data_IF_739508908443
#
_entry.id   IF_739508908443
#
_cell.length_a   1.000
_cell.length_b   1.000
_cell.length_c   1.000
_cell.angle_alpha   90.00
_cell.angle_beta   90.00
_cell.angle_gamma   90.00
#
_symmetry.space_group_name_H-M   'P 1'
#
loop_
_entity.id
_entity.type
_entity.pdbx_description
1 polymer ?
#
# COMPACT_ATOMS: atom_id res chain seq x y z
N UNK A 1 -3.45 -7.02 13.06
CA UNK A 1 -2.86 -6.63 12.60
C UNK A 1 -1.76 -5.46 12.70
N UNK A 2 -2.71 -4.63 13.08
CA UNK A 2 -1.66 -3.01 13.65
C UNK A 2 -0.31 -3.41 14.06
N UNK A 3 -0.48 -4.20 15.04
CA UNK A 3 0.89 -4.46 15.66
C UNK A 3 2.10 -5.08 15.23
N UNK A 4 1.05 -5.85 14.23
CA UNK A 4 1.78 -6.73 13.33
C UNK A 4 2.85 -5.73 12.25
N UNK A 5 1.89 -4.94 11.82
CA UNK A 5 2.64 -3.92 10.50
C UNK A 5 3.00 -2.35 11.41
N UNK A 6 3.39 -2.86 12.62
CA UNK A 6 3.89 -1.65 13.25
C UNK A 6 3.37 -0.14 13.04
N UNK A 7 2.30 -0.18 13.12
CA UNK A 7 1.00 1.43 12.92
C UNK A 7 0.81 1.34 11.80
N UNK A 8 1.56 1.38 10.78
CA UNK A 8 0.93 1.36 9.30
C UNK A 8 -0.37 0.91 8.69
N UNK A 9 -1.16 -0.28 8.98
CA UNK A 9 -2.47 -0.33 9.23
C UNK A 9 -3.31 0.68 9.83
N UNK A 10 -3.03 1.28 11.06
CA UNK A 10 -3.51 2.55 11.38
C UNK A 10 -3.10 3.74 10.81
N UNK A 11 -2.07 4.13 10.21
CA UNK A 11 -1.98 5.48 9.41
C UNK A 11 -2.45 5.07 8.15
N UNK A 12 -2.72 3.93 7.61
CA UNK A 12 -3.68 4.17 6.50
C UNK A 12 -4.70 4.54 6.18
N UNK A 13 -5.56 4.41 7.03
CA UNK A 13 -7.06 4.14 7.48
C UNK A 13 -7.13 5.60 8.26
N UNK A 14 -6.28 6.09 8.87
CA UNK A 14 -6.45 7.49 9.69
C UNK A 14 -7.22 8.73 9.31
N UNK A 15 -6.56 9.26 8.29
CA UNK A 15 -7.06 10.30 7.24
C UNK A 15 -8.59 9.61 6.36
N UNK A 16 -9.10 8.67 6.55
CA UNK A 16 -10.22 8.03 5.51
C UNK A 16 -11.61 9.00 5.98
N UNK A 17 -11.82 10.03 5.72
CA UNK A 17 -12.77 11.09 5.66
C UNK A 17 -12.65 11.44 7.39
N UNK A 18 -13.99 11.05 8.05
CA UNK A 18 -14.13 11.57 9.85
C UNK A 18 -14.73 10.19 10.14
N UNK A 19 -14.74 10.04 11.60
CA UNK A 19 -14.35 8.85 12.30
C UNK A 19 -16.04 8.60 12.28
N UNK A 20 -17.19 8.87 11.97
CA UNK A 20 -18.02 8.66 11.31
C UNK A 20 -18.45 7.87 10.28
N UNK A 21 -17.80 8.50 9.13
CA UNK A 21 -17.64 7.39 8.35
C UNK A 21 -16.90 6.22 8.36
N UNK A 22 -16.02 6.28 9.09
CA UNK A 22 -14.84 5.11 9.26
C UNK A 22 -15.75 3.92 10.51
N UNK A 23 -16.54 5.03 11.25
CA UNK A 23 -17.57 3.71 11.92
C UNK A 23 -18.17 2.61 11.13
N UNK A 24 -18.58 2.97 10.20
CA UNK A 24 -19.74 2.04 9.11
C UNK A 24 -19.15 1.83 8.32
N UNK A 25 -17.76 2.18 7.36
CA UNK A 25 -16.77 1.84 6.69
C UNK A 25 -16.42 0.23 6.54
N UNK A 26 -16.66 -0.47 6.00
CA UNK A 26 -15.40 -1.88 5.64
C UNK A 26 -14.30 -2.10 4.93
N UNK A 27 -13.24 -2.75 5.44
CA UNK A 27 -12.34 -3.23 5.18
C UNK A 27 -12.31 -3.89 3.66
N UNK A 28 -13.55 -4.63 3.53
CA UNK A 28 -14.23 -5.42 2.41
C UNK A 28 -14.71 -4.64 1.71
N UNK A 29 -15.60 -3.61 1.92
CA UNK A 29 -15.96 -2.82 0.98
C UNK A 29 -15.14 -1.62 0.02
N UNK A 30 -14.08 -1.06 1.32
CA UNK A 30 -13.00 -0.01 0.46
C UNK A 30 -11.92 -1.66 -0.33
N UNK A 31 -12.22 -2.63 -0.27
CA UNK A 31 -11.12 -3.80 -1.34
C UNK A 31 -12.13 -3.82 -2.46
N UNK A 32 -13.32 -4.22 -2.24
CA UNK A 32 -14.29 -4.91 -3.26
C UNK A 32 -14.56 -3.67 -4.34
N UNK A 33 -14.51 -2.19 -3.87
CA UNK A 33 -14.77 -0.66 -4.42
C UNK A 33 -13.62 -1.30 -5.26
N UNK A 34 -12.51 -1.35 -5.41
CA UNK A 34 -11.18 -1.13 -5.93
C UNK A 34 -10.89 0.44 -6.64
N UNK A 35 -11.24 1.24 -5.67
CA UNK A 35 -11.33 2.84 -6.33
C UNK A 35 -9.65 3.20 -5.94
N UNK A 36 -9.21 3.92 -7.17
CA UNK A 36 -7.73 4.59 -7.54
C UNK A 36 -7.49 5.15 -6.01
N UNK A 37 -8.55 5.98 -5.13
CA UNK A 37 -7.62 6.84 -4.11
C UNK A 37 -8.03 6.18 -2.71
N UNK A 38 -7.86 4.24 -3.02
CA UNK A 38 -8.14 3.38 -1.27
C UNK A 38 -6.57 2.94 -1.45
N UNK A 39 -6.71 3.74 -0.11
CA UNK A 39 -5.86 4.15 1.00
C UNK A 39 -5.60 2.48 1.36
N UNK A 40 -7.29 1.78 1.66
CA UNK A 40 -6.61 0.36 2.34
C UNK A 40 -6.13 -0.68 1.24
N UNK A 41 -6.37 -0.04 -0.20
CA UNK A 41 -5.91 -1.19 -1.53
C UNK A 41 -4.65 -0.92 -1.48
N UNK A 42 -4.20 -0.01 -1.45
CA UNK A 42 -2.58 0.47 -1.16
C UNK A 42 -2.05 -0.69 -0.30
N UNK A 43 -2.21 -0.53 1.18
CA UNK A 43 -1.55 -0.78 1.89
C UNK A 43 -1.67 -2.54 1.87
N UNK A 44 -2.78 -2.80 1.60
CA UNK A 44 -2.72 -4.64 1.68
C UNK A 44 -2.51 -5.14 0.05
N UNK A 45 -2.35 -4.53 -1.12
CA UNK A 45 -1.32 -4.85 -1.84
C UNK A 45 0.10 -5.01 -1.12
N UNK A 46 0.70 -4.25 -1.11
CA UNK A 46 2.02 -3.88 -0.49
C UNK A 46 2.58 -5.22 0.63
N UNK A 47 1.23 -5.44 1.58
CA UNK A 47 0.90 -7.07 2.34
C UNK A 47 1.61 -8.36 1.63
N UNK A 48 1.18 -7.87 0.23
CA UNK A 48 0.78 -9.13 -0.42
C UNK A 48 -0.51 -10.09 0.16
N UNK A 49 -1.35 -9.31 0.48
CA UNK A 49 -2.98 -10.15 1.05
C UNK A 49 -3.43 -10.82 -0.33
N UNK A 50 -4.30 -11.79 0.24
CA UNK A 50 -5.23 -12.42 -0.91
C UNK A 50 -6.82 -12.01 -0.33
N UNK A 51 -7.39 -12.42 -1.22
CA UNK A 51 -8.82 -12.20 -0.59
C UNK A 51 -9.34 -13.68 -1.33
N UNK A 52 -10.21 -14.06 0.05
CA UNK A 52 -11.47 -15.05 -0.34
C UNK A 52 -12.53 -15.10 -0.83
N UNK A 53 -13.09 -15.54 -2.22
CA UNK A 53 -14.14 -15.06 -2.75
C UNK A 53 -15.00 -16.28 -2.59
N UNK A 54 -16.58 -16.04 -2.64
CA UNK A 54 -17.26 -17.18 -2.24
C UNK A 54 -17.69 -17.97 -3.16
N UNK A 55 -17.44 -17.88 -4.59
CA UNK A 55 -17.45 -18.66 -5.79
C UNK A 55 -16.20 -18.89 -6.72
N UNK A 56 -15.09 -17.82 -6.79
CA UNK A 56 -14.01 -18.22 -7.24
C UNK A 56 -12.82 -18.33 -6.16
N UNK A 57 -13.22 -19.07 -5.20
CA UNK A 57 -12.44 -19.66 -4.19
C UNK A 57 -10.86 -18.18 -3.82
N UNK A 58 -9.94 -18.57 -3.31
CA UNK A 58 -8.79 -17.72 -2.83
C UNK A 58 -7.64 -17.22 -4.15
N UNK A 59 -7.53 -16.41 -4.12
CA UNK A 59 -6.64 -15.61 -4.97
C UNK A 59 -6.19 -14.56 -4.51
N UNK A 60 -4.98 -14.10 -5.50
CA UNK A 60 -4.05 -13.10 -4.73
C UNK A 60 -5.16 -11.81 -5.11
N UNK A 61 -4.39 -10.53 -4.54
CA UNK A 61 -5.18 -9.56 -4.55
C UNK A 61 -4.66 -8.42 -5.68
N UNK A 62 -3.74 -8.87 -6.06
CA UNK A 62 -3.53 -8.06 -7.72
C UNK A 62 -4.32 -8.80 -9.13
N UNK A 63 -4.44 -10.39 -8.80
CA UNK A 63 -5.59 -11.07 -9.48
C UNK A 63 -6.94 -10.01 -9.17
N UNK A 64 -7.20 -10.59 -8.48
CA UNK A 64 -8.46 -9.69 -7.70
C UNK A 64 -8.34 -8.29 -8.21
N UNK A 65 -7.45 -7.74 -8.03
CA UNK A 65 -7.76 -6.28 -8.58
C UNK A 65 -7.76 -6.13 -9.61
N UNK A 66 -7.67 -7.47 -11.04
CA UNK A 66 -7.42 -6.93 -12.24
C UNK A 66 -8.77 -7.81 -12.84
N UNK A 67 -9.70 -8.23 -12.07
CA UNK A 67 -11.28 -8.84 -12.47
C UNK A 67 -11.90 -7.57 -12.90
N UNK A 68 -12.19 -7.75 -13.99
CA UNK A 68 -13.45 -7.17 -14.70
C UNK A 68 -14.59 -6.69 -13.71
N UNK A 69 -14.68 -5.51 -13.62
CA UNK A 69 -15.76 -4.34 -12.42
C UNK A 69 -17.22 -5.25 -12.51
N UNK A 70 -17.68 -5.69 -13.38
CA UNK A 70 -18.85 -6.68 -13.64
C UNK A 70 -18.85 -8.24 -12.78
N UNK A 71 -17.82 -8.82 -12.07
CA UNK A 71 -17.72 -9.32 -11.57
C UNK A 71 -18.48 -9.55 -10.41
N UNK A 72 -19.21 -10.39 -10.10
CA UNK A 72 -20.29 -10.64 -9.24
C UNK A 72 -20.32 -12.14 -8.21
N UNK A 73 -19.87 -11.81 -7.63
CA UNK A 73 -19.30 -12.65 -5.62
C UNK A 73 -19.41 -11.95 -4.58
N UNK A 74 -18.68 -12.97 -3.64
CA UNK A 74 -18.98 -11.84 -2.18
C UNK A 74 -17.71 -12.60 -1.78
N UNK A 75 -17.19 -11.05 -1.72
CA UNK A 75 -15.83 -11.30 -0.61
C UNK A 75 -15.82 -11.85 0.95
N UNK A 76 -15.60 -12.71 1.15
CA UNK A 76 -15.70 -13.61 2.50
C UNK A 76 -14.55 -13.36 3.37
N UNK A 77 -13.38 -13.09 3.36
CA UNK A 77 -12.52 -12.91 3.72
C UNK A 77 -11.46 -12.03 3.06
N UNK A 78 -10.38 -11.44 3.87
CA UNK A 78 -8.76 -10.89 3.45
C UNK A 78 -7.64 -11.34 4.44
N UNK A 79 -6.91 -12.12 3.53
CA UNK A 79 -6.14 -13.07 4.22
C UNK A 79 -4.40 -12.27 3.96
N UNK A 80 -3.85 -11.90 5.37
CA UNK A 80 -2.54 -11.41 5.13
C UNK A 80 -1.68 -12.58 5.44
N UNK A 81 -0.89 -12.52 4.93
CA UNK A 81 0.68 -13.52 5.24
C UNK A 81 1.42 -12.55 6.07
N UNK A 82 1.83 -13.57 7.12
CA UNK A 82 3.08 -12.79 7.94
C UNK A 82 4.52 -13.08 7.41
N UNK A 83 4.45 -12.37 5.98
CA UNK A 83 5.50 -12.87 4.77
C UNK A 83 6.87 -11.33 5.50
N UNK A 84 5.93 -10.09 5.40
CA UNK A 84 6.74 -9.05 5.88
C UNK A 84 7.22 -8.46 7.01
N UNK A 85 8.91 -8.45 6.56
CA UNK A 85 9.47 -7.89 7.57
C UNK A 85 9.49 -6.47 8.41
N UNK A 86 9.01 -5.46 7.23
CA UNK A 86 8.58 -4.05 7.81
C UNK A 86 7.79 -3.62 6.86
N UNK A 87 6.56 -3.26 6.79
CA UNK A 87 6.22 -2.04 6.02
C UNK A 87 5.34 -0.52 6.58
N UNK A 88 5.89 0.27 5.71
CA UNK A 88 5.49 1.99 5.97
C UNK A 88 4.28 2.23 4.98
N UNK A 89 3.74 3.04 5.67
CA UNK A 89 2.53 3.72 4.83
C UNK A 89 2.23 4.97 4.83
N UNK A 90 2.41 6.21 3.63
CA UNK A 90 2.34 7.48 3.31
C UNK A 90 1.72 8.13 2.62
N UNK A 91 0.63 9.09 3.17
CA UNK A 91 -0.12 9.49 1.68
C UNK A 91 0.03 11.21 1.82
N UNK A 92 -0.20 11.77 0.81
CA UNK A 92 -0.36 13.19 0.61
C UNK A 92 -1.94 13.44 -0.11
N UNK A 93 -2.14 14.62 0.95
CA UNK A 93 -3.56 14.79 0.42
C UNK A 93 -3.62 16.61 0.62
N UNK A 94 -4.36 17.58 -0.14
CA UNK A 94 -4.50 18.47 -0.04
C UNK A 94 -5.41 18.83 0.92
N UNK A 95 -6.55 18.28 2.04
CA UNK A 95 -6.67 18.55 3.29
C UNK A 95 -6.80 17.40 4.13
N UNK A 96 -6.89 17.09 5.17
CA UNK A 96 -6.50 16.43 6.45
C UNK A 96 -7.40 14.83 6.25
N UNK A 97 -8.85 15.67 5.71
CA UNK A 97 -10.37 14.43 5.61
C UNK A 97 -10.38 14.19 4.21
N UNK A 98 -9.31 14.74 3.38
CA UNK A 98 -9.90 14.48 1.62
C UNK A 98 -9.58 12.97 1.10
N UNK A 99 -9.68 12.95 0.14
CA UNK A 99 -9.06 12.02 -0.54
C UNK A 99 -7.64 12.09 -1.37
N UNK A 100 -6.98 11.07 -0.87
CA UNK A 100 -5.36 11.64 -1.54
C UNK A 100 -5.14 11.72 -2.57
N UNK A 101 -4.34 12.73 -2.58
CA UNK A 101 -3.92 12.86 -3.93
C UNK A 101 -2.63 11.81 -4.53
N UNK A 102 -1.98 11.22 -3.50
CA UNK A 102 -1.13 9.97 -3.79
C UNK A 102 -1.30 9.60 -2.58
N UNK A 103 -0.90 7.61 -2.66
CA UNK A 103 -0.33 6.87 -1.54
C UNK A 103 0.35 6.02 -1.78
N UNK A 104 1.76 6.24 -1.24
CA UNK A 104 2.40 5.14 -1.09
C UNK A 104 2.82 3.78 0.25
N UNK A 105 2.73 2.55 -0.31
CA UNK A 105 3.64 1.53 0.55
C UNK A 105 4.37 0.87 0.59
N UNK A 106 5.31 0.78 1.28
CA UNK A 106 6.63 0.12 1.36
C UNK A 106 6.88 -1.09 1.72
N UNK A 107 6.97 -2.25 1.67
CA UNK A 107 6.98 -3.21 2.11
C UNK A 107 8.36 -4.39 1.65
N UNK A 108 9.08 -5.13 2.94
CA UNK A 108 9.86 -6.18 2.61
C UNK A 108 9.46 -7.41 2.88
N UNK A 109 9.23 -7.95 1.53
CA UNK A 109 8.46 -9.36 1.61
C UNK A 109 9.25 -10.06 1.14
N UNK A 110 9.97 -11.32 2.37
CA UNK A 110 10.66 -12.30 2.10
C UNK A 110 12.11 -11.66 1.55
N UNK A 111 12.87 -10.37 2.44
CA UNK A 111 13.74 -10.42 1.80
C UNK A 111 13.63 -8.98 -0.03
N UNK A 112 12.68 -9.12 -0.75
CA UNK A 112 12.18 -8.45 -1.64
C UNK A 112 11.51 -7.14 -1.37
N UNK A 113 11.67 -5.92 -1.57
CA UNK A 113 11.45 -4.34 -1.48
C UNK A 113 10.11 -4.56 -2.14
N UNK A 114 8.89 -3.75 -2.53
CA UNK A 114 7.97 -3.57 -3.28
C UNK A 114 7.54 -2.42 -2.56
N UNK A 115 7.16 -0.82 -3.85
CA UNK A 115 6.65 -0.07 -3.53
C UNK A 115 5.16 -0.26 -4.02
N UNK A 116 4.13 -0.01 -3.30
CA UNK A 116 2.75 0.59 -4.43
C UNK A 116 2.03 1.60 -4.04
N UNK A 117 1.95 2.26 -5.20
CA UNK A 117 1.94 3.53 -5.38
C UNK A 117 0.23 3.78 -6.11
N UNK A 118 -0.91 4.08 -5.23
CA UNK A 118 -2.10 4.78 -5.72
C UNK A 118 -2.48 6.34 -5.80
N UNK A 119 -3.78 6.35 -6.06
CA UNK A 119 -4.55 7.64 -6.18
C UNK A 119 -3.46 8.46 -7.05
N UNK A 120 -3.17 8.02 -8.04
CA UNK A 120 -2.65 8.27 -8.96
C UNK A 120 -2.97 9.19 -10.60
N UNK A 121 -4.29 9.36 -10.69
CA UNK A 121 -5.32 8.51 -9.94
C UNK A 121 -6.05 7.75 -10.65
N UNK A 122 -4.69 6.27 -10.61
CA UNK A 122 -4.77 5.13 -10.98
C UNK A 122 -5.51 4.62 -9.52
N UNK A 123 -5.87 3.08 -9.84
CA UNK A 123 -5.49 1.97 -8.70
C UNK A 123 -4.27 1.66 -8.43
N UNK A 124 -4.24 1.67 -7.24
CA UNK A 124 -2.85 0.84 -6.44
C UNK A 124 -1.80 0.36 -7.25
N UNK A 125 -0.58 0.17 -7.85
CA UNK A 125 -0.19 -0.58 -8.57
C UNK A 125 1.36 -1.16 -7.63
N UNK A 126 1.61 -2.37 -7.82
CA UNK A 126 3.04 -2.58 -7.30
C UNK A 126 3.88 -2.58 -7.94
N UNK A 127 5.17 -1.97 -7.15
CA UNK A 127 6.55 -1.80 -8.28
C UNK A 127 7.40 -2.48 -7.58
N UNK A 128 8.30 -3.82 -7.62
CA UNK A 128 9.18 -4.36 -7.38
C UNK A 128 10.65 -4.06 -7.64
N UNK A 129 11.04 -3.91 -6.13
CA UNK A 129 12.92 -3.86 -6.82
C UNK A 129 13.56 -4.91 -7.19
N UNK A 130 12.95 -4.90 -8.73
CA UNK A 130 13.93 -6.12 -9.53
C UNK A 130 15.22 -6.04 -9.90
N UNK A 131 15.85 -4.69 -9.18
CA UNK A 131 17.35 -4.78 -9.31
C UNK A 131 18.03 -4.74 -8.30
N UNK A 132 17.81 -4.78 -6.97
CA UNK A 132 18.01 -5.02 -5.65
C UNK A 132 18.66 -3.65 -5.36
N UNK A 133 18.26 -2.67 -5.24
CA UNK A 133 18.40 -1.35 -5.50
C UNK A 133 18.39 -1.36 -3.54
N UNK A 134 17.26 -1.71 -3.00
CA UNK A 134 17.67 -2.09 -1.69
C UNK A 134 18.29 -3.02 -0.89
N UNK A 135 18.74 -3.86 -1.74
CA UNK A 135 19.64 -5.15 -1.14
C UNK A 135 20.58 -4.49 -0.23
N UNK A 136 20.77 -4.97 1.21
CA UNK A 136 21.54 -4.95 2.18
C UNK A 136 21.23 -3.39 3.23
N UNK A 137 19.67 -3.21 3.03
CA UNK A 137 19.39 -1.74 4.04
C UNK A 137 19.18 -2.62 5.12
N UNK A 138 19.43 -2.33 6.34
CA UNK A 138 19.07 -2.89 7.40
C UNK A 138 18.05 -2.74 7.27
N UNK A 139 16.87 -3.82 7.93
CA UNK A 139 15.42 -3.27 8.77
C UNK A 139 15.54 -2.36 9.38
N UNK A 140 14.82 -1.17 9.59
CA UNK A 140 14.62 -0.38 10.52
C UNK A 140 14.40 -1.30 11.84
N UNK A 141 14.85 -0.70 12.37
CA UNK A 141 14.79 -1.58 14.39
C UNK A 141 13.48 -1.23 14.86
N UNK A 142 12.66 -2.00 15.33
CA UNK A 142 11.14 -1.40 15.06
C UNK A 142 11.17 -0.73 16.45
N UNK A 143 12.34 -0.47 17.27
CA UNK A 143 11.95 0.23 18.61
C UNK A 143 12.03 1.69 17.97
N UNK A 144 10.78 2.21 18.23
CA UNK A 144 10.74 3.53 18.37
C UNK A 144 11.37 4.90 18.55
N UNK A 145 13.11 4.66 18.45
CA UNK A 145 13.90 5.30 18.96
C UNK A 145 14.79 4.96 17.84
N UNK A 146 14.81 4.92 16.59
CA UNK A 146 15.87 4.32 15.61
C UNK A 146 16.30 5.95 15.14
N UNK A 147 17.41 6.30 15.76
CA UNK A 147 17.95 7.66 15.30
C UNK A 147 18.12 7.07 13.91
N UNK A 148 17.95 7.87 12.88
CA UNK A 148 17.96 7.87 11.33
C UNK A 148 19.65 8.06 11.76
N UNK A 149 20.43 7.13 11.56
CA UNK A 149 21.88 6.67 11.59
C UNK A 149 21.69 7.26 10.15
N UNK A 150 22.87 8.69 9.88
CA UNK A 150 22.57 9.59 8.59
C UNK A 150 23.56 8.41 7.46
N UNK A 151 22.90 7.20 7.31
CA UNK A 151 24.41 6.59 6.12
C UNK A 151 23.10 6.56 4.98
N UNK A 152 24.92 8.06 4.95
CA UNK A 152 24.70 8.89 3.09
C UNK A 152 24.38 7.32 2.17
N UNK A 153 24.85 6.38 2.06
CA UNK A 153 25.04 5.31 1.53
C UNK A 153 23.13 4.95 1.30
N UNK A 154 22.46 4.73 2.58
CA UNK A 154 21.28 4.16 2.39
C UNK A 154 19.98 5.19 1.88
N UNK A 155 20.59 6.52 2.02
CA UNK A 155 19.89 7.96 1.37
C UNK A 155 20.20 7.57 -0.06
N UNK A 156 21.45 7.28 -0.50
CA UNK A 156 21.15 7.35 -2.43
C UNK A 156 20.47 6.10 -2.60
N UNK A 157 20.72 5.29 -2.23
CA UNK A 157 19.60 3.66 -2.46
C UNK A 157 18.46 3.90 -2.10
N UNK A 158 17.77 4.89 -1.38
CA UNK A 158 16.60 5.12 -1.46
C UNK A 158 15.90 6.12 -2.27
N UNK A 159 16.76 7.08 -2.64
CA UNK A 159 16.48 7.87 -3.93
C UNK A 159 16.75 7.28 -5.25
N UNK A 160 17.40 6.50 -5.51
CA UNK A 160 17.44 5.59 -6.39
C UNK A 160 16.25 5.13 -6.70
N UNK A 161 15.71 4.55 -5.78
CA UNK A 161 14.58 3.24 -5.47
C UNK A 161 13.59 3.79 -5.92
N UNK A 162 13.21 5.49 -5.32
CA UNK A 162 12.08 5.98 -5.85
C UNK A 162 12.17 6.79 -7.09
N UNK A 163 13.04 7.10 -7.80
CA UNK A 163 13.44 7.41 -9.41
C UNK A 163 12.84 6.38 -9.97
N UNK A 164 13.25 4.91 -8.98
CA UNK A 164 13.32 3.96 -9.95
C UNK A 164 11.28 3.53 -10.02
N UNK A 165 10.68 3.64 -9.10
CA UNK A 165 9.23 3.77 -8.91
C UNK A 165 8.57 4.71 -9.74
N UNK A 166 9.32 6.13 -9.45
CA UNK A 166 8.21 6.84 -10.36
C UNK A 166 8.74 6.98 -11.94
N UNK A 167 9.63 6.28 -12.26
CA UNK A 167 9.91 5.68 -14.01
C UNK A 167 8.87 4.47 -14.24
N UNK A 168 8.23 3.70 -13.39
CA UNK A 168 7.73 2.39 -13.63
C UNK A 168 6.45 2.71 -13.01
N UNK A 169 5.78 3.88 -12.53
CA UNK A 169 4.09 4.11 -12.33
C UNK A 169 3.70 4.89 -13.32
N UNK A 170 2.40 5.16 -13.73
CA UNK A 170 2.07 5.90 -14.54
C UNK A 170 1.50 6.86 -13.77
N UNK A 171 1.30 7.85 -13.70
CA UNK A 171 0.93 9.62 -13.20
C UNK A 171 0.18 9.52 -14.41
N UNK A 172 -0.71 10.33 -13.77
CA UNK A 172 -2.34 11.15 -14.93
C UNK A 172 -2.74 12.28 -13.76
N UNK A 173 -3.38 13.46 -14.45
CA UNK A 173 -3.96 14.40 -13.82
C UNK A 173 -5.13 14.40 -13.22
N UNK A 174 -5.86 15.03 -12.71
CA UNK A 174 -7.37 15.08 -11.88
C UNK A 174 -7.38 16.57 -11.48
N UNK A 175 -8.70 16.82 -10.72
CA UNK A 175 -9.14 18.08 -10.22
C UNK A 175 -8.26 18.15 -8.70
N UNK A 176 -7.53 17.28 -8.34
CA UNK A 176 -6.77 17.29 -7.00
C UNK A 176 -5.43 17.67 -7.27
N UNK A 177 -4.90 17.23 -8.52
CA UNK A 177 -3.41 17.51 -8.23
C UNK A 177 -3.00 17.34 -10.28
N UNK A 178 -2.19 17.57 -11.19
CA UNK A 178 -1.96 17.62 -12.25
C UNK A 178 -0.34 17.61 -12.03
#
# INVERSE_FOLDING_TARGET
LNAYTHGAIAESVRHIVGVQFRNVATVGGSIWGRFGFSDVMTIFRALGAKVQLHKAGIMDLDEFAALPRTTRDVLVSVIVPKNAKGVVYLSQRNQSTDFPVLTCAVANRNGRYVAVIGASPYMAEPVWDEEGILDGIADAKTDGNAALTDNSENNAKIDKFAEYVAEHIRFGSNIRAG
#
